data_IF_287467100871
#
_entry.id   IF_287467100871
#
_cell.length_a   1.000
_cell.length_b   1.000
_cell.length_c   1.000
_cell.angle_alpha   90.00
_cell.angle_beta   90.00
_cell.angle_gamma   90.00
#
_symmetry.space_group_name_H-M   'P 1'
#
loop_
_entity.id
_entity.type
_entity.pdbx_description
1 polymer ?
#
# COMPACT_ATOMS: atom_id res chain seq x y z
N UNK A 1 -39.52 21.37 -28.65
CA UNK A 1 -38.48 21.74 -27.53
C UNK A 1 -38.33 21.95 -26.52
N UNK A 2 -39.48 22.79 -25.88
CA UNK A 2 -39.19 23.20 -24.14
C UNK A 2 -39.90 21.77 -23.57
N UNK A 3 -40.86 20.15 -23.89
CA UNK A 3 -41.07 19.52 -23.37
C UNK A 3 -39.69 18.71 -23.31
N UNK A 4 -38.48 18.71 -24.38
CA UNK A 4 -37.32 17.71 -24.50
C UNK A 4 -36.45 18.33 -22.96
N UNK A 5 -36.88 19.86 -23.25
CA UNK A 5 -36.02 20.73 -22.28
C UNK A 5 -36.20 20.27 -20.57
N UNK A 6 -37.40 20.44 -20.41
CA UNK A 6 -38.13 19.85 -19.15
C UNK A 6 -38.06 18.37 -19.05
N UNK A 7 -37.93 17.21 -19.51
CA UNK A 7 -38.09 16.24 -19.18
C UNK A 7 -36.50 16.21 -18.85
N UNK A 8 -35.19 16.32 -19.92
CA UNK A 8 -33.64 16.61 -19.08
C UNK A 8 -33.72 17.37 -18.11
N UNK A 9 -34.14 18.64 -17.44
CA UNK A 9 -34.20 19.38 -16.29
C UNK A 9 -34.46 18.21 -15.33
N UNK A 10 -35.90 17.53 -15.13
CA UNK A 10 -36.38 16.53 -14.50
C UNK A 10 -34.95 15.83 -14.57
N UNK A 11 -34.64 14.98 -15.16
CA UNK A 11 -33.74 14.03 -14.94
C UNK A 11 -32.71 14.23 -14.56
N UNK A 12 -31.73 15.19 -14.73
CA UNK A 12 -30.64 15.86 -14.03
C UNK A 12 -31.03 15.76 -12.57
N UNK A 13 -32.31 16.60 -12.62
CA UNK A 13 -32.62 16.46 -10.80
C UNK A 13 -32.79 15.32 -10.20
N UNK A 14 -33.39 14.22 -11.01
CA UNK A 14 -33.45 13.00 -10.01
C UNK A 14 -32.11 12.10 -10.11
N UNK A 15 -31.39 12.49 -10.97
CA UNK A 15 -29.51 11.65 -11.08
C UNK A 15 -28.87 12.72 -9.70
N UNK A 16 -29.20 14.15 -9.59
CA UNK A 16 -28.57 14.86 -8.62
C UNK A 16 -29.07 14.11 -7.29
N UNK A 17 -30.48 13.73 -7.08
CA UNK A 17 -30.91 13.13 -5.91
C UNK A 17 -30.56 11.94 -5.37
N UNK A 18 -30.10 11.09 -6.73
CA UNK A 18 -29.85 9.72 -6.17
C UNK A 18 -28.70 9.91 -5.99
N UNK A 19 -27.58 10.57 -6.59
CA UNK A 19 -26.59 10.41 -6.27
C UNK A 19 -25.94 11.39 -4.86
N UNK A 20 -26.69 12.34 -3.95
CA UNK A 20 -27.16 12.71 -2.88
C UNK A 20 -27.53 11.38 -1.77
N UNK A 21 -28.43 10.51 -2.35
CA UNK A 21 -29.09 9.39 -1.46
C UNK A 21 -27.67 8.52 -1.36
N UNK A 22 -27.01 7.71 -2.58
CA UNK A 22 -25.91 7.00 -2.68
C UNK A 22 -24.99 7.65 -1.77
N UNK A 23 -24.36 9.19 -1.34
CA UNK A 23 -23.44 9.43 -0.83
C UNK A 23 -23.75 8.96 0.70
N UNK A 24 -24.78 8.69 0.92
CA UNK A 24 -25.16 8.49 2.56
C UNK A 24 -24.70 7.02 3.12
N UNK A 25 -24.57 6.06 1.86
CA UNK A 25 -23.74 4.94 2.16
C UNK A 25 -22.20 4.92 1.98
N UNK A 26 -21.39 5.35 2.89
CA UNK A 26 -19.65 5.15 3.00
C UNK A 26 -19.29 4.02 2.50
N UNK A 27 -19.34 3.67 1.16
CA UNK A 27 -18.17 2.06 1.27
C UNK A 27 -17.03 2.25 1.37
N UNK A 28 -16.14 0.87 1.30
CA UNK A 28 -14.60 0.85 1.52
C UNK A 28 -14.48 0.81 0.16
N UNK A 29 -13.34 1.63 -0.19
CA UNK A 29 -12.58 1.80 -1.77
C UNK A 29 -11.76 0.84 -1.88
N UNK A 30 -11.21 -0.17 -1.60
CA UNK A 30 -10.91 -1.55 -1.75
C UNK A 30 -10.97 -2.40 -0.11
N UNK A 31 -10.41 -3.68 -0.41
CA UNK A 31 -10.82 -4.59 0.45
C UNK A 31 -9.58 -4.67 1.62
N UNK A 32 -9.70 -4.85 3.22
CA UNK A 32 -9.08 -4.33 3.86
C UNK A 32 -9.46 -4.95 5.23
N UNK A 33 -8.41 -4.74 6.20
CA UNK A 33 -8.93 -4.73 7.77
C UNK A 33 -9.08 -3.57 8.21
N UNK A 34 -10.02 -2.99 9.20
CA UNK A 34 -10.69 -2.04 9.74
C UNK A 34 -9.47 -2.41 10.94
N UNK A 35 -9.03 -0.63 11.17
CA UNK A 35 -7.85 -0.45 11.97
C UNK A 35 -8.81 -0.24 12.76
N UNK A 36 -9.68 0.85 12.90
CA UNK A 36 -10.39 1.71 13.53
C UNK A 36 -11.53 2.68 13.08
N UNK A 37 -12.55 2.80 13.77
CA UNK A 37 -14.06 3.59 13.74
C UNK A 37 -14.08 4.78 14.84
N UNK A 38 -13.53 5.93 14.85
CA UNK A 38 -13.79 6.96 15.50
C UNK A 38 -15.24 7.42 15.73
N UNK A 39 -16.05 6.84 14.95
CA UNK A 39 -17.50 7.46 14.86
C UNK A 39 -18.50 5.91 15.31
N UNK A 40 -18.86 6.88 16.34
CA UNK A 40 -20.16 5.99 17.42
C UNK A 40 -21.51 6.13 16.50
N UNK A 41 -22.61 4.89 16.68
CA UNK A 41 -24.17 5.19 15.83
C UNK A 41 -24.25 6.67 17.07
N UNK A 42 -25.10 7.41 16.15
CA UNK A 42 -25.66 8.42 16.39
C UNK A 42 -24.63 9.81 16.45
N UNK A 43 -23.17 9.45 16.40
CA UNK A 43 -22.38 10.62 16.16
C UNK A 43 -22.08 10.91 15.00
N UNK A 44 -22.47 13.15 15.06
CA UNK A 44 -22.12 13.47 13.81
C UNK A 44 -20.89 13.69 13.21
N UNK A 45 -21.03 13.12 11.85
CA UNK A 45 -19.84 13.06 11.21
C UNK A 45 -19.74 14.48 10.29
N UNK A 46 -18.94 15.69 10.01
CA UNK A 46 -18.64 16.02 9.12
C UNK A 46 -17.96 16.03 7.53
N UNK A 47 -19.00 16.40 6.88
CA UNK A 47 -18.42 16.73 5.96
C UNK A 47 -16.77 16.11 4.58
N UNK A 48 -16.38 14.99 4.65
CA UNK A 48 -14.64 14.82 4.70
C UNK A 48 -14.20 14.32 6.17
N UNK A 49 -15.05 14.24 7.26
CA UNK A 49 -14.66 13.73 8.08
C UNK A 49 -14.38 12.09 8.49
N UNK A 50 -13.12 11.59 8.82
CA UNK A 50 -12.67 10.06 9.31
C UNK A 50 -13.72 9.39 9.78
N UNK A 51 -14.17 8.70 8.66
CA UNK A 51 -15.55 7.40 9.66
C UNK A 51 -14.73 6.21 9.97
N UNK A 52 -13.38 5.87 9.24
CA UNK A 52 -13.14 4.58 9.41
C UNK A 52 -11.03 4.71 8.88
N UNK A 53 -10.17 3.86 9.70
CA UNK A 53 -9.25 3.82 8.98
C UNK A 53 -8.86 2.03 8.43
N UNK A 54 -8.53 1.73 7.01
CA UNK A 54 -8.89 0.59 6.54
C UNK A 54 -7.20 0.22 6.14
N UNK A 55 -6.69 -0.91 6.56
CA UNK A 55 -5.79 -1.47 5.82
C UNK A 55 -5.20 -2.65 5.13
N UNK A 56 -4.96 -2.23 3.38
CA UNK A 56 -4.66 -3.39 3.37
C UNK A 56 -3.34 -4.21 3.47
N UNK A 57 -3.74 -5.70 4.17
CA UNK A 57 -2.49 -6.22 4.48
C UNK A 57 -2.34 -7.23 3.88
N UNK A 58 -2.47 -6.91 2.49
CA UNK A 58 -2.47 -8.42 1.80
C UNK A 58 -1.92 -8.23 0.50
N UNK A 59 -0.54 -7.57 -0.65
CA UNK A 59 0.52 -8.01 0.01
C UNK A 59 0.62 -6.71 1.25
N UNK A 60 1.66 -7.05 2.27
CA UNK A 60 1.95 -6.06 2.80
C UNK A 60 3.59 -5.29 2.12
N UNK A 61 3.90 -4.19 2.49
CA UNK A 61 5.00 -3.80 2.28
C UNK A 61 6.09 -3.34 2.80
N UNK A 62 7.24 -4.03 2.14
CA UNK A 62 8.85 -3.95 3.00
C UNK A 62 9.10 -3.05 2.59
N UNK A 63 9.43 -1.00 3.35
CA UNK A 63 10.26 -0.31 2.38
C UNK A 63 11.93 -0.65 2.86
N UNK A 64 12.90 -1.06 2.15
CA UNK A 64 14.47 -0.64 2.43
C UNK A 64 14.89 0.21 1.80
N UNK A 65 16.11 0.58 2.02
CA UNK A 65 17.60 0.91 1.06
C UNK A 65 18.41 0.46 1.16
N UNK A 66 18.61 0.74 -0.36
CA UNK A 66 19.64 -0.01 -0.88
C UNK A 66 20.93 1.01 -1.09
N UNK A 67 22.14 0.84 -1.35
CA UNK A 67 23.54 1.39 -1.59
C UNK A 67 23.57 1.19 -3.30
N UNK A 68 24.30 2.57 -3.92
CA UNK A 68 24.49 2.21 -5.33
C UNK A 68 25.16 0.88 -6.03
N UNK A 69 26.01 0.52 -5.20
CA UNK A 69 26.75 -0.37 -5.35
C UNK A 69 26.49 -1.63 -5.38
N UNK A 70 24.67 -1.71 -4.54
CA UNK A 70 24.24 -3.29 -4.44
C UNK A 70 23.14 -3.18 -5.36
N UNK A 71 22.29 -1.87 -5.91
CA UNK A 71 21.52 -1.98 -6.89
C UNK A 71 21.82 -2.65 -7.88
N UNK A 72 22.67 -2.47 -8.28
CA UNK A 72 23.06 -3.28 -10.12
C UNK A 72 22.95 -4.87 -9.82
N UNK A 73 23.03 -5.16 -8.71
CA UNK A 73 22.54 -6.96 -8.33
C UNK A 73 21.30 -7.09 -8.29
N UNK A 74 20.47 -6.28 -8.17
CA UNK A 74 19.08 -6.40 -7.62
C UNK A 74 18.02 -6.47 -8.74
N UNK A 75 17.02 -6.65 -8.79
CA UNK A 75 16.31 -6.58 -10.32
C UNK A 75 14.97 -7.07 -9.50
N UNK A 76 13.79 -6.17 -10.36
CA UNK A 76 12.26 -6.28 -10.11
C UNK A 76 11.92 -7.84 -10.42
N UNK A 77 11.52 -8.47 -9.56
CA UNK A 77 10.88 -9.53 -9.68
C UNK A 77 11.84 -10.64 -8.74
N UNK A 78 13.12 -10.17 -8.26
CA UNK A 78 13.76 -11.00 -7.18
C UNK A 78 13.18 -11.41 -6.09
N UNK A 79 13.84 -12.60 -5.38
CA UNK A 79 13.19 -13.05 -3.89
C UNK A 79 14.05 -12.23 -3.27
N UNK A 80 12.85 -12.04 -2.52
CA UNK A 80 14.02 -11.03 -0.87
C UNK A 80 13.37 -11.70 0.48
N UNK A 81 14.60 -12.10 1.16
CA UNK A 81 13.99 -12.89 2.48
C UNK A 81 14.01 -11.77 3.76
N UNK A 82 12.79 -11.21 4.11
CA UNK A 82 12.65 -10.21 4.99
C UNK A 82 12.79 -10.65 6.71
N UNK A 83 13.68 -10.93 7.46
CA UNK A 83 13.54 -11.10 8.59
C UNK A 83 12.58 -10.17 9.45
N UNK A 84 11.47 -10.49 9.85
CA UNK A 84 11.20 -9.07 10.64
C UNK A 84 11.47 -9.35 12.40
N UNK A 85 11.36 -8.25 12.93
CA UNK A 85 11.81 -7.66 14.61
C UNK A 85 11.18 -9.11 15.63
N UNK A 86 9.90 -9.77 15.42
CA UNK A 86 9.91 -10.56 15.89
C UNK A 86 10.30 -12.06 16.01
N UNK A 87 11.80 -12.29 14.64
CA UNK A 87 12.12 -13.28 14.95
C UNK A 87 11.51 -14.25 13.20
N UNK A 88 10.31 -13.65 13.12
CA UNK A 88 10.05 -14.38 11.78
C UNK A 88 10.50 -14.12 9.90
N UNK A 89 10.79 -14.87 9.52
CA UNK A 89 11.15 -14.59 8.34
C UNK A 89 10.23 -15.12 7.21
N UNK A 90 9.80 -14.08 6.56
CA UNK A 90 9.11 -14.20 5.27
C UNK A 90 9.41 -13.77 4.00
N UNK A 91 9.02 -14.95 2.84
CA UNK A 91 9.46 -14.65 1.71
C UNK A 91 8.86 -13.39 0.87
N UNK A 92 9.40 -12.77 0.28
CA UNK A 92 8.62 -11.66 -0.65
C UNK A 92 9.54 -11.54 -2.04
N UNK A 93 8.46 -10.59 -3.10
CA UNK A 93 9.03 -10.19 -4.24
C UNK A 93 9.64 -8.52 -4.54
N UNK A 94 10.26 -8.53 -4.77
CA UNK A 94 10.69 -7.07 -5.39
C UNK A 94 9.87 -6.35 -6.29
N UNK A 95 8.98 -5.49 -5.87
CA UNK A 95 7.88 -5.21 -6.84
C UNK A 95 8.50 -3.53 -7.34
N UNK A 96 9.22 -2.70 -6.79
CA UNK A 96 9.74 -1.58 -7.07
C UNK A 96 11.04 -1.34 -6.30
N UNK A 97 11.72 -0.70 -7.45
CA UNK A 97 13.08 0.16 -7.11
C UNK A 97 12.90 1.46 -7.39
N UNK A 98 13.25 2.17 -6.81
CA UNK A 98 13.68 3.73 -7.08
C UNK A 98 14.34 3.79 -7.79
N UNK A 99 13.67 4.89 -8.63
CA UNK A 99 14.83 5.71 -9.67
C UNK A 99 15.59 6.97 -9.34
N UNK A 100 15.15 7.29 -8.19
CA UNK A 100 15.61 8.91 -7.75
C UNK A 100 16.31 8.00 -6.37
N UNK A 101 17.89 8.47 -6.34
CA UNK A 101 18.67 8.49 -4.73
C UNK A 101 18.10 9.56 -3.97
N UNK A 102 18.18 9.33 -2.56
CA UNK A 102 18.14 9.70 -1.70
C UNK A 102 19.34 11.15 -1.83
N UNK A 103 19.75 12.20 -1.62
CA UNK A 103 20.33 12.92 -2.05
C UNK A 103 21.35 12.94 -0.62
N UNK A 104 20.75 12.67 0.39
CA UNK A 104 21.27 12.56 2.13
C UNK A 104 21.88 11.38 2.22
N UNK A 105 21.24 10.12 1.47
CA UNK A 105 22.23 9.12 2.17
C UNK A 105 22.64 8.19 0.92
N UNK A 106 21.95 8.73 -0.31
CA UNK A 106 22.89 8.08 -1.77
C UNK A 106 22.85 7.03 -1.80
N UNK A 107 21.16 6.58 -0.95
CA UNK A 107 20.59 5.04 -1.16
C UNK A 107 19.13 5.42 -2.04
N UNK A 108 18.97 4.20 -2.57
CA UNK A 108 17.61 3.46 -3.48
C UNK A 108 16.88 3.32 -2.37
N UNK A 109 15.53 3.49 -2.67
CA UNK A 109 14.27 3.31 -1.82
C UNK A 109 13.35 1.52 -2.94
N UNK A 110 14.00 0.19 -2.15
CA UNK A 110 13.16 -0.52 -2.53
C UNK A 110 12.05 -0.91 -1.74
N UNK A 111 11.11 -1.11 -2.82
CA UNK A 111 9.95 -1.97 -1.80
C UNK A 111 9.56 -3.29 -2.16
N UNK A 112 9.34 -4.54 -1.54
CA UNK A 112 9.51 -5.77 -1.57
C UNK A 112 7.97 -6.47 -0.79
N UNK A 113 7.02 -6.87 -1.88
CA UNK A 113 5.92 -7.33 -1.89
C UNK A 113 5.92 -8.34 -1.16
N UNK A 114 5.32 -8.85 -0.01
CA UNK A 114 5.86 -9.82 0.96
C UNK A 114 3.97 -10.14 1.07
N UNK A 115 3.00 -11.52 0.73
CA UNK A 115 2.15 -11.87 0.65
C UNK A 115 1.63 -12.38 2.19
N UNK A 116 0.76 -12.16 2.55
CA UNK A 116 0.32 -11.83 3.50
C UNK A 116 -1.39 -12.06 4.09
N UNK A 117 -1.78 -13.53 3.61
CA UNK A 117 -2.95 -13.72 3.28
C UNK A 117 -3.55 -14.32 4.92
N UNK A 118 -2.46 -14.67 5.86
CA UNK A 118 -3.19 -15.19 7.21
C UNK A 118 -3.13 -14.22 8.13
N UNK A 119 -2.35 -12.81 7.69
CA UNK A 119 -2.63 -11.20 8.53
C UNK A 119 -1.79 -11.41 9.87
N UNK A 120 -0.81 -12.28 9.64
CA UNK A 120 0.54 -12.73 10.39
C UNK A 120 1.66 -11.47 10.74
N UNK A 121 1.36 -10.80 9.51
CA UNK A 121 2.44 -9.90 9.28
C UNK A 121 1.58 -8.01 9.70
N UNK A 122 1.85 -7.60 11.10
CA UNK A 122 1.11 -6.18 11.32
C UNK A 122 1.93 -5.01 10.49
N UNK A 123 1.32 -4.22 9.65
CA UNK A 123 2.34 -3.03 9.23
C UNK A 123 2.80 -2.56 10.33
N UNK A 124 3.84 -1.45 10.02
CA UNK A 124 4.57 -1.00 10.86
C UNK A 124 5.44 -1.38 11.82
N UNK A 125 5.65 -3.00 11.28
CA UNK A 125 6.73 -3.95 12.26
C UNK A 125 8.25 -2.71 11.57
N UNK A 126 9.30 -3.12 12.26
CA UNK A 126 10.79 -2.41 11.51
C UNK A 126 11.05 -4.04 10.76
N UNK A 127 11.65 -4.47 9.75
CA UNK A 127 12.37 -5.63 9.20
C UNK A 127 13.70 -5.53 8.44
N UNK A 128 14.17 -6.44 8.64
CA UNK A 128 15.53 -6.36 7.52
C UNK A 128 15.33 -7.10 6.23
N UNK A 129 15.55 -6.80 5.31
CA UNK A 129 16.01 -6.94 3.93
C UNK A 129 17.29 -8.00 3.58
N UNK A 130 17.06 -8.91 3.30
CA UNK A 130 18.23 -9.67 3.15
C UNK A 130 17.93 -10.26 1.95
N UNK A 131 18.38 -9.78 0.85
CA UNK A 131 18.79 -9.96 -0.88
C UNK A 131 19.44 -10.40 -1.27
N UNK A 132 19.62 -11.77 -1.85
CA UNK A 132 20.20 -12.92 -2.37
C UNK A 132 21.11 -12.20 -3.57
N UNK A 133 22.65 -11.50 -3.22
CA UNK A 133 23.13 -11.67 -4.35
C UNK A 133 23.60 -12.64 -5.56
N UNK A 134 23.95 -12.49 -6.61
CA UNK A 134 24.25 -14.11 -7.61
C UNK A 134 26.12 -13.87 -6.88
N UNK A 135 26.30 -15.03 -6.65
CA UNK A 135 27.54 -15.41 -6.12
C UNK A 135 28.89 -15.18 -7.24
N UNK A 136 29.38 -14.45 -6.84
CA UNK A 136 30.96 -13.91 -7.55
C UNK A 136 32.31 -14.78 -7.26
N UNK A 137 32.35 -15.14 -8.31
CA UNK A 137 34.03 -15.64 -7.83
C UNK A 137 34.91 -14.80 -7.00
N UNK A 138 34.98 -15.03 -5.81
CA UNK A 138 35.99 -14.50 -4.97
C UNK A 138 37.03 -14.98 -4.21
N UNK A 139 38.41 -14.72 -4.70
CA UNK A 139 39.44 -15.58 -3.63
C UNK A 139 39.69 -14.92 -2.28
N UNK A 140 39.24 -15.63 -1.02
CA UNK A 140 39.62 -15.03 0.06
C UNK A 140 40.88 -15.03 0.70
N UNK A 141 41.18 -13.52 0.83
CA UNK A 141 42.78 -14.06 1.52
C UNK A 141 42.69 -14.05 2.82
N UNK A 142 43.36 -14.75 3.59
CA UNK A 142 43.47 -14.88 5.49
C UNK A 142 43.97 -13.62 5.83
#
# INVERSE_FOLDING_TARGET
>A
DTARSNLSLAKSQLDAAQAELDRNEVKAPFDGVIDRVPVELGSSVMQGGEVATILSLDPVIARGEVSERDLGYLKIGDKANVRLVSGQNVEGIVRYISRDASSATRTFRVEVAIPNADGSVPAGMTAEIALSAQPTDAVMLP
#
